data_IF_668733125824
#
_entry.id   IF_668733125824
#
_cell.length_a   1.000
_cell.length_b   1.000
_cell.length_c   1.000
_cell.angle_alpha   90.00
_cell.angle_beta   90.00
_cell.angle_gamma   90.00
#
_symmetry.space_group_name_H-M   'P 1'
#
loop_
_entity.id
_entity.type
_entity.pdbx_description
1 polymer ?
#
# COMPACT_ATOMS: atom_id res chain seq x y z
N UNK A 1 35.00 10.97 -21.53
CA UNK A 1 34.79 9.70 -20.47
C UNK A 1 35.54 8.67 -20.96
N UNK A 2 36.70 8.35 -19.93
CA UNK A 2 37.84 7.51 -20.40
C UNK A 2 37.90 6.10 -19.74
N UNK A 3 36.91 5.40 -20.35
CA UNK A 3 36.88 4.15 -19.93
C UNK A 3 37.75 3.34 -18.79
N UNK A 4 37.58 3.10 -18.16
CA UNK A 4 38.58 1.99 -16.83
C UNK A 4 37.67 0.97 -17.58
N UNK A 5 38.64 0.03 -18.22
CA UNK A 5 38.64 -1.54 -18.19
C UNK A 5 39.09 -2.40 -16.68
N UNK A 6 37.98 -3.00 -16.21
CA UNK A 6 38.39 -3.79 -14.74
C UNK A 6 37.49 -3.37 -13.70
N UNK A 7 37.53 -3.85 -12.63
CA UNK A 7 36.83 -2.88 -11.38
C UNK A 7 37.79 -2.43 -10.42
N UNK A 8 36.94 -0.85 -10.09
CA UNK A 8 38.09 -0.04 -8.54
C UNK A 8 37.15 -0.41 -7.41
N UNK A 9 38.42 -1.09 -7.00
CA UNK A 9 38.23 -1.06 -5.18
C UNK A 9 38.75 -0.81 -4.27
N UNK A 10 37.85 0.72 -4.12
CA UNK A 10 39.00 1.74 -3.07
C UNK A 10 38.85 1.13 -1.54
N UNK A 11 39.43 0.79 -0.65
CA UNK A 11 39.45 0.01 0.40
C UNK A 11 40.70 1.39 1.45
N UNK A 12 40.70 1.93 2.37
CA UNK A 12 41.27 2.87 2.80
C UNK A 12 41.01 3.65 4.49
N UNK A 13 41.94 3.81 5.31
CA UNK A 13 41.93 4.40 6.40
C UNK A 13 41.91 6.06 5.97
N UNK A 14 40.67 6.43 5.81
CA UNK A 14 40.63 7.92 5.38
C UNK A 14 40.66 8.67 6.53
N UNK A 15 40.69 8.53 7.87
CA UNK A 15 40.27 8.84 8.98
C UNK A 15 38.22 8.96 8.93
N UNK A 16 38.30 10.20 9.24
CA UNK A 16 36.79 11.32 9.57
C UNK A 16 35.83 10.80 8.48
N UNK A 17 36.27 11.38 6.73
CA UNK A 17 35.85 11.01 5.70
C UNK A 17 36.40 10.95 4.48
N UNK A 18 36.22 9.71 4.01
CA UNK A 18 36.38 9.13 2.77
C UNK A 18 36.19 9.84 1.78
N UNK A 19 36.39 11.38 1.00
CA UNK A 19 35.56 11.53 -0.15
C UNK A 19 36.09 11.15 -1.37
N UNK A 20 35.34 10.42 -2.11
CA UNK A 20 35.58 9.57 -3.59
C UNK A 20 34.41 10.47 -4.60
N UNK A 21 35.85 10.05 -5.77
CA UNK A 21 35.11 10.48 -7.39
C UNK A 21 35.12 9.38 -8.10
N UNK A 22 34.42 9.04 -9.12
CA UNK A 22 34.93 8.54 -10.46
C UNK A 22 34.81 8.74 -11.59
N UNK A 23 35.00 9.94 -12.11
CA UNK A 23 35.08 10.49 -13.22
C UNK A 23 34.97 9.98 -14.18
N UNK A 24 34.41 8.45 -14.87
CA UNK A 24 34.38 7.55 -15.61
C UNK A 24 33.98 6.82 -15.79
N UNK A 25 33.34 6.07 -16.68
CA UNK A 25 32.71 5.24 -17.13
C UNK A 25 33.57 3.67 -16.69
N UNK A 26 33.35 2.76 -15.59
CA UNK A 26 34.13 1.68 -15.05
C UNK A 26 33.25 -0.03 -15.63
N UNK A 27 34.11 -0.49 -16.76
CA UNK A 27 33.64 -1.49 -17.27
C UNK A 27 33.81 -2.74 -16.40
N UNK A 28 33.53 -2.71 -15.28
CA UNK A 28 33.80 -3.84 -13.93
C UNK A 28 32.88 -3.11 -12.72
N UNK A 29 33.48 -3.19 -11.53
CA UNK A 29 32.87 -3.63 -10.76
C UNK A 29 32.86 -2.06 -10.13
N UNK A 30 32.49 -1.63 -9.06
CA UNK A 30 32.95 -0.22 -7.93
C UNK A 30 32.67 -1.08 -6.50
N UNK A 31 33.61 -0.60 -5.63
CA UNK A 31 33.34 -1.13 -4.21
C UNK A 31 34.39 -0.08 -3.87
N UNK A 32 33.71 0.66 -2.50
CA UNK A 32 33.98 1.67 -1.99
C UNK A 32 34.05 1.61 -0.24
N UNK A 33 35.03 1.61 0.56
CA UNK A 33 35.18 0.85 1.67
C UNK A 33 36.30 2.34 2.33
N UNK A 34 35.56 2.51 3.53
CA UNK A 34 36.38 3.56 4.78
C UNK A 34 36.49 2.55 5.69
N UNK A 35 37.69 2.52 6.50
CA UNK A 35 38.09 1.43 7.25
C UNK A 35 38.33 1.91 8.63
N UNK A 36 37.41 3.09 9.02
CA UNK A 36 37.80 3.86 10.11
C UNK A 36 36.52 4.56 10.29
N UNK A 37 36.17 4.77 11.68
CA UNK A 37 34.56 5.24 12.26
C UNK A 37 34.19 6.51 11.81
N UNK A 38 33.59 7.28 10.90
CA UNK A 38 33.75 8.35 10.13
C UNK A 38 32.25 7.88 9.08
N UNK A 39 32.48 8.88 7.94
CA UNK A 39 31.21 8.98 6.42
C UNK A 39 32.34 8.53 5.71
N UNK A 40 31.58 7.78 4.63
CA UNK A 40 31.76 7.66 3.25
C UNK A 40 31.08 8.69 2.07
N UNK A 41 31.75 9.82 1.59
CA UNK A 41 30.72 10.64 0.85
C UNK A 41 31.08 10.64 -0.76
N UNK A 42 30.42 10.32 -1.20
CA UNK A 42 30.64 10.15 -3.46
C UNK A 42 30.27 11.29 -3.97
N UNK A 43 31.16 12.40 -4.65
CA UNK A 43 30.53 13.40 -5.19
C UNK A 43 30.50 13.37 -6.17
N UNK A 44 30.46 12.38 -6.92
CA UNK A 44 30.03 12.06 -8.64
C UNK A 44 28.80 10.98 -8.34
N UNK A 45 28.94 10.86 -9.44
CA UNK A 45 28.09 9.81 -10.74
C UNK A 45 28.99 8.95 -10.83
N UNK A 46 28.18 7.57 -10.30
CA UNK A 46 28.81 6.21 -10.25
C UNK A 46 28.26 5.31 -11.39
N UNK A 47 28.94 5.02 -12.73
CA UNK A 47 28.53 4.60 -13.74
C UNK A 47 29.51 3.31 -13.74
N UNK A 48 28.73 1.80 -14.14
CA UNK A 48 29.48 0.79 -14.75
C UNK A 48 28.74 -0.06 -15.53
N UNK A 49 29.31 -0.60 -16.37
CA UNK A 49 29.00 -1.49 -17.01
C UNK A 49 29.92 -3.05 -17.04
N UNK A 50 29.32 -4.06 -17.60
CA UNK A 50 29.44 -5.29 -17.36
C UNK A 50 31.20 -5.60 -18.01
N UNK A 51 31.99 -5.97 -17.20
CA UNK A 51 33.26 -6.14 -17.69
C UNK A 51 33.96 -7.40 -18.39
N UNK A 52 35.13 -6.78 -19.40
CA UNK A 52 35.68 -7.94 -19.83
C UNK A 52 35.87 -9.18 -19.70
N UNK A 53 35.98 -9.04 -18.70
CA UNK A 53 37.05 -10.37 -17.76
C UNK A 53 35.01 -11.44 -16.63
N UNK A 54 33.85 -10.88 -16.89
CA UNK A 54 32.96 -11.07 -16.50
C UNK A 54 32.19 -10.54 -15.49
N UNK A 55 32.77 -9.69 -14.63
CA UNK A 55 32.47 -8.67 -13.70
C UNK A 55 30.94 -8.62 -13.69
N UNK A 56 30.20 -8.53 -13.39
CA UNK A 56 28.98 -7.95 -13.38
C UNK A 56 28.49 -6.31 -13.39
N UNK A 57 29.20 -5.84 -12.61
CA UNK A 57 29.08 -4.19 -12.92
C UNK A 57 28.09 -3.71 -11.55
N UNK A 58 28.69 -4.33 -10.47
CA UNK A 58 27.92 -3.92 -9.18
C UNK A 58 28.27 -2.56 -8.65
N UNK A 59 27.32 -2.17 -7.57
CA UNK A 59 28.33 -1.00 -6.86
C UNK A 59 28.23 -1.59 -5.50
N UNK A 60 28.96 -1.45 -4.83
CA UNK A 60 28.99 -1.63 -3.30
C UNK A 60 30.03 -0.52 -2.51
N UNK A 61 28.96 -0.22 -1.49
CA UNK A 61 29.32 0.63 -0.55
C UNK A 61 28.91 0.43 0.97
N UNK A 62 30.37 0.25 1.76
CA UNK A 62 30.44 -0.68 2.93
C UNK A 62 31.16 0.43 4.04
N UNK A 63 30.46 0.75 5.25
CA UNK A 63 31.32 1.42 6.14
C UNK A 63 30.85 1.51 7.01
N UNK A 64 31.05 1.68 8.23
CA UNK A 64 30.76 2.26 9.71
C UNK A 64 29.77 2.56 9.84
N UNK A 65 30.30 4.12 9.64
CA UNK A 65 29.44 5.27 9.93
C UNK A 65 28.54 5.47 8.84
N UNK A 66 27.69 7.12 8.45
CA UNK A 66 27.24 7.84 7.24
C UNK A 66 27.95 7.49 5.97
N UNK A 67 26.71 7.22 5.13
CA UNK A 67 27.23 7.05 3.52
C UNK A 67 26.20 7.86 2.79
N UNK A 68 26.93 8.48 2.03
CA UNK A 68 26.42 9.82 1.10
C UNK A 68 26.85 9.95 -0.43
N UNK A 69 26.04 9.75 -0.90
CA UNK A 69 25.70 9.76 -2.59
C UNK A 69 24.89 10.94 -3.39
N UNK A 70 26.15 12.17 -4.14
CA UNK A 70 25.53 13.30 -4.39
C UNK A 70 25.15 13.38 -5.65
N UNK A 71 25.91 11.96 -6.38
CA UNK A 71 25.63 11.69 -7.90
C UNK A 71 24.45 10.65 -8.27
N UNK A 72 24.27 10.39 -9.48
CA UNK A 72 23.79 9.36 -9.86
C UNK A 72 24.15 7.96 -9.91
N UNK A 73 23.47 6.82 -8.97
CA UNK A 73 24.04 5.62 -9.64
C UNK A 73 23.22 4.58 -10.31
N UNK A 74 24.60 4.74 -11.42
CA UNK A 74 23.94 4.06 -12.52
C UNK A 74 24.63 2.20 -12.53
N UNK A 75 24.39 1.28 -12.15
CA UNK A 75 24.55 0.27 -11.97
C UNK A 75 24.35 -0.50 -13.55
N UNK A 76 25.10 -1.83 -14.08
CA UNK A 76 25.06 -2.78 -15.11
C UNK A 76 24.30 -3.97 -14.41
N UNK A 77 25.14 -4.23 -13.20
CA UNK A 77 24.27 -4.97 -12.32
C UNK A 77 23.46 -4.55 -10.59
N UNK A 78 23.29 -4.84 -9.87
CA UNK A 78 23.60 -4.33 -8.41
C UNK A 78 23.58 -3.23 -7.68
N UNK A 79 23.05 -2.57 -6.95
CA UNK A 79 23.39 -1.13 -6.19
C UNK A 79 23.39 -1.78 -4.62
N UNK A 80 24.59 -1.96 -4.08
CA UNK A 80 24.29 -2.19 -2.51
C UNK A 80 24.95 -1.30 -1.67
N UNK A 81 24.72 -0.39 -0.44
CA UNK A 81 24.83 0.25 0.20
C UNK A 81 24.55 -0.21 1.93
N UNK A 82 26.07 -0.29 2.83
CA UNK A 82 25.82 -1.26 4.23
C UNK A 82 26.63 -0.50 4.50
N UNK A 83 25.73 -0.06 6.30
CA UNK A 83 26.33 0.70 7.05
C UNK A 83 25.90 0.00 8.23
N UNK A 84 26.42 0.18 9.53
CA UNK A 84 26.03 -0.29 11.16
C UNK A 84 25.36 1.13 11.59
N UNK A 85 25.88 2.79 11.99
CA UNK A 85 25.25 3.47 11.72
C UNK A 85 25.00 4.91 11.41
N UNK A 86 24.83 5.33 11.13
CA UNK A 86 24.32 6.90 10.63
C UNK A 86 23.37 6.80 9.27
N UNK A 87 23.15 7.38 8.39
CA UNK A 87 22.51 7.61 7.31
C UNK A 87 22.76 6.98 6.32
N UNK A 88 22.44 6.39 5.54
CA UNK A 88 22.08 6.01 3.98
C UNK A 88 21.50 6.69 2.74
N UNK A 89 22.28 8.13 2.22
CA UNK A 89 21.83 8.98 1.49
C UNK A 89 21.79 8.72 0.10
N UNK A 90 20.84 8.49 -0.81
CA UNK A 90 21.26 8.25 -2.52
C UNK A 90 20.98 9.75 -2.92
N UNK A 91 21.47 10.93 -2.72
CA UNK A 91 20.61 12.00 -2.99
C UNK A 91 19.98 12.22 -4.82
N UNK A 92 21.21 12.01 -5.51
CA UNK A 92 21.00 11.64 -6.78
C UNK A 92 20.02 10.28 -7.51
N UNK A 93 19.46 10.46 -8.28
CA UNK A 93 19.06 9.12 -8.98
C UNK A 93 19.69 7.63 -8.91
N UNK A 94 19.18 6.81 -8.56
CA UNK A 94 19.28 5.18 -8.36
C UNK A 94 18.88 4.04 -9.62
N UNK A 95 19.85 3.89 -10.59
CA UNK A 95 19.30 2.70 -11.66
C UNK A 95 19.96 1.85 -11.46
N UNK A 96 19.70 0.23 -11.56
CA UNK A 96 20.23 -0.27 -11.14
C UNK A 96 19.70 -1.37 -12.12
N UNK A 97 20.56 -2.57 -12.99
CA UNK A 97 20.28 -3.25 -14.32
C UNK A 97 20.25 -5.06 -12.77
N UNK A 98 20.48 -5.27 -12.12
CA UNK A 98 19.93 -6.04 -11.06
C UNK A 98 18.94 -5.19 -9.92
N UNK A 99 19.43 -5.88 -8.74
CA UNK A 99 18.42 -4.62 -7.56
C UNK A 99 18.49 -3.88 -7.14
N UNK A 100 18.36 -3.07 -6.08
CA UNK A 100 18.78 -1.83 -5.30
C UNK A 100 18.94 -2.31 -4.03
N UNK A 101 19.63 -2.39 -3.21
CA UNK A 101 19.60 -2.70 -1.89
C UNK A 101 20.58 -1.97 -0.63
N UNK A 102 19.81 -1.37 0.33
CA UNK A 102 20.80 -0.41 1.56
C UNK A 102 19.82 -1.22 3.07
N UNK A 103 21.11 -0.73 3.72
CA UNK A 103 20.96 -1.60 4.75
C UNK A 103 21.27 -0.55 6.08
N UNK A 104 21.07 -0.50 7.16
CA UNK A 104 22.02 0.36 8.19
C UNK A 104 21.17 -1.13 9.88
N UNK A 105 22.14 -0.64 10.52
CA UNK A 105 21.13 -0.88 11.90
C UNK A 105 20.79 -0.18 12.64
N UNK A 106 21.83 1.61 12.92
CA UNK A 106 20.60 2.95 13.02
C UNK A 106 21.22 3.45 11.99
N UNK A 107 19.93 4.89 11.38
CA UNK A 107 19.97 6.06 10.87
C UNK A 107 18.90 5.61 9.71
N UNK A 108 18.93 6.82 9.03
CA UNK A 108 17.98 6.86 7.91
C UNK A 108 18.66 6.26 6.62
N UNK A 109 17.58 5.49 5.77
CA UNK A 109 17.77 5.17 4.53
C UNK A 109 17.13 6.19 3.45
N UNK A 110 17.67 6.95 2.77
CA UNK A 110 17.03 8.15 2.02
C UNK A 110 17.42 7.94 0.55
N UNK A 111 16.45 8.07 0.00
CA UNK A 111 16.38 8.13 -1.48
C UNK A 111 15.89 9.88 -2.25
N UNK A 112 16.68 10.40 -2.28
CA UNK A 112 16.09 11.60 -2.82
C UNK A 112 15.46 12.13 -4.32
N UNK A 113 15.98 11.27 -5.26
CA UNK A 113 15.37 11.24 -6.09
C UNK A 113 14.78 9.72 -6.97
N UNK A 114 14.33 9.54 -7.86
CA UNK A 114 14.30 7.91 -8.41
C UNK A 114 15.00 6.85 -8.31
N UNK A 115 14.19 5.98 -8.05
CA UNK A 115 15.02 4.37 -7.47
C UNK A 115 14.14 3.56 -8.94
N UNK A 116 15.38 2.86 -9.63
CA UNK A 116 14.61 1.90 -10.49
C UNK A 116 15.62 0.70 -10.62
N UNK A 117 14.88 -0.33 -10.19
CA UNK A 117 15.66 -1.37 -10.28
C UNK A 117 15.22 -2.86 -11.47
N UNK A 118 16.35 -3.69 -12.00
CA UNK A 118 15.47 -4.39 -12.71
C UNK A 118 14.74 -5.53 -11.91
N UNK A 119 15.27 -5.78 -10.63
CA UNK A 119 15.03 -6.70 -9.77
C UNK A 119 14.38 -6.18 -8.78
N UNK A 120 14.14 -6.47 -7.27
CA UNK A 120 14.12 -5.68 -6.11
C UNK A 120 14.42 -4.35 -5.63
N UNK A 121 13.76 -3.63 -5.11
CA UNK A 121 13.91 -2.36 -4.27
C UNK A 121 14.10 -2.89 -2.74
N UNK A 122 15.13 -2.89 -2.15
CA UNK A 122 15.10 -3.36 -0.52
C UNK A 122 15.80 -2.22 0.20
N UNK A 123 15.07 -1.93 1.49
CA UNK A 123 15.57 -1.07 2.36
C UNK A 123 15.12 -1.55 3.79
N UNK A 124 16.73 -1.62 4.69
CA UNK A 124 16.25 -2.05 5.62
C UNK A 124 16.93 -1.61 7.23
N UNK A 125 16.43 -1.32 7.91
CA UNK A 125 16.65 -0.10 9.14
C UNK A 125 16.61 -1.63 10.16
N UNK A 126 17.80 -1.76 11.32
CA UNK A 126 17.47 -3.04 11.78
C UNK A 126 17.14 -2.58 13.06
N UNK A 127 17.50 -1.36 13.65
CA UNK A 127 16.89 -1.32 15.14
C UNK A 127 16.69 0.63 14.69
N UNK A 128 16.72 1.07 14.81
CA UNK A 128 16.40 2.56 14.71
C UNK A 128 16.35 3.64 13.51
N UNK A 129 15.75 4.07 13.03
CA UNK A 129 15.85 5.34 12.02
C UNK A 129 14.45 5.05 10.90
N UNK A 130 14.01 6.21 10.14
CA UNK A 130 13.39 5.96 8.89
C UNK A 130 13.65 5.45 7.71
N UNK A 131 13.02 5.22 6.74
CA UNK A 131 12.94 4.78 4.99
C UNK A 131 12.35 5.95 4.28
N UNK A 132 12.88 6.75 3.46
CA UNK A 132 11.90 8.02 2.67
C UNK A 132 12.80 7.31 1.57
N UNK A 133 11.98 7.46 0.49
CA UNK A 133 11.53 7.35 -1.00
C UNK A 133 10.91 8.97 -1.42
N UNK A 134 12.00 9.83 -1.60
CA UNK A 134 11.47 11.30 -2.21
C UNK A 134 10.64 11.14 -3.40
N UNK A 135 11.82 10.87 -4.32
CA UNK A 135 11.35 10.13 -6.09
C UNK A 135 10.48 9.10 -5.78
N UNK A 136 9.92 8.66 -7.47
CA UNK A 136 9.18 7.31 -7.44
C UNK A 136 10.42 6.47 -7.33
N UNK A 137 9.59 4.97 -6.77
CA UNK A 137 10.20 3.92 -6.77
C UNK A 137 9.59 2.72 -7.48
N UNK A 138 10.85 2.28 -8.60
CA UNK A 138 10.33 0.96 -9.52
C UNK A 138 10.98 -0.55 -9.56
N UNK A 139 10.04 -1.44 -9.67
CA UNK A 139 10.65 -2.68 -9.60
C UNK A 139 10.02 -3.16 -11.37
N UNK A 140 11.41 -3.22 -11.86
CA UNK A 140 10.63 -3.76 -13.77
C UNK A 140 10.13 -4.88 -14.37
N UNK A 141 11.17 -5.85 -13.40
CA UNK A 141 11.19 -7.65 -14.05
C UNK A 141 10.66 -8.75 -13.11
N UNK A 142 10.94 -8.41 -12.06
CA UNK A 142 11.12 -9.08 -10.80
C UNK A 142 11.70 -8.39 -9.19
N UNK A 143 10.69 -9.29 -8.82
CA UNK A 143 11.23 -9.30 -7.18
C UNK A 143 10.55 -7.68 -6.38
N UNK A 144 10.02 -7.66 -5.29
CA UNK A 144 9.61 -6.56 -4.56
C UNK A 144 9.48 -5.49 -4.43
N UNK A 145 9.40 -4.30 -4.05
CA UNK A 145 10.09 -3.08 -3.39
C UNK A 145 9.43 -3.17 -2.05
N UNK A 146 10.49 -3.44 -1.18
CA UNK A 146 10.76 -3.29 0.63
C UNK A 146 11.40 -2.63 1.27
N UNK A 147 10.25 -2.00 2.05
CA UNK A 147 11.38 -1.33 3.19
C UNK A 147 10.63 -1.93 4.44
N UNK A 148 11.67 -2.14 5.85
CA UNK A 148 11.60 -2.31 6.96
C UNK A 148 12.50 -1.49 8.25
N UNK A 149 11.86 -1.26 9.01
CA UNK A 149 12.04 -0.34 9.90
C UNK A 149 12.10 -1.05 11.83
N UNK A 150 12.70 -1.66 12.09
CA UNK A 150 11.86 -1.68 13.77
C UNK A 150 11.52 -0.38 14.68
N UNK A 151 12.22 0.74 14.79
CA UNK A 151 11.85 1.81 15.27
C UNK A 151 11.87 3.15 13.77
N UNK A 152 11.07 3.54 13.54
CA UNK A 152 10.83 5.00 12.53
C UNK A 152 9.53 4.50 11.74
N UNK A 153 9.61 5.36 11.05
CA UNK A 153 8.26 5.93 9.79
C UNK A 153 8.61 5.59 8.43
N UNK A 154 7.80 4.76 7.30
CA UNK A 154 8.09 4.77 5.95
C UNK A 154 7.60 5.28 5.36
N UNK A 155 7.94 6.20 4.61
CA UNK A 155 7.50 7.00 3.57
C UNK A 155 7.99 6.93 1.86
N UNK A 156 6.63 6.69 1.56
CA UNK A 156 6.77 7.12 -0.23
C UNK A 156 6.66 8.18 -0.08
N UNK A 157 7.21 9.02 -0.86
CA UNK A 157 6.25 9.85 -1.84
C UNK A 157 6.02 10.16 -2.80
N UNK A 158 7.43 9.69 -3.60
CA UNK A 158 6.72 8.93 -5.04
C UNK A 158 5.81 8.11 -5.53
N UNK A 159 5.66 7.60 -6.53
CA UNK A 159 4.90 6.05 -6.81
C UNK A 159 5.49 5.21 -6.78
N UNK A 160 5.00 3.97 -5.70
CA UNK A 160 5.66 2.90 -5.85
C UNK A 160 4.73 1.49 -6.77
N UNK A 161 5.79 1.26 -7.62
CA UNK A 161 5.68 0.42 -8.39
C UNK A 161 6.33 -1.08 -8.59
N UNK A 162 5.96 -1.93 -8.46
CA UNK A 162 6.11 -3.23 -8.64
C UNK A 162 5.70 -4.17 -9.74
N UNK A 163 6.14 -4.02 -10.97
CA UNK A 163 5.60 -4.66 -12.17
C UNK A 163 5.75 -5.82 -12.35
N UNK A 164 6.19 -6.97 -11.32
CA UNK A 164 6.64 -8.01 -11.50
C UNK A 164 6.18 -8.90 -9.88
N UNK A 165 6.51 -8.00 -9.05
CA UNK A 165 6.37 -8.24 -7.73
C UNK A 165 5.40 -7.49 -6.36
N UNK A 166 5.58 -7.57 -5.56
CA UNK A 166 4.92 -7.11 -4.51
C UNK A 166 5.05 -5.48 -4.04
N UNK A 167 4.76 -4.84 -3.51
CA UNK A 167 5.30 -3.28 -2.70
C UNK A 167 4.57 -3.91 -0.88
N UNK A 168 5.89 -3.86 -0.36
CA UNK A 168 5.87 -4.19 1.09
C UNK A 168 6.45 -3.32 2.02
N UNK A 169 5.69 -2.47 3.29
CA UNK A 169 6.43 -1.96 4.04
C UNK A 169 5.79 -2.69 5.65
N UNK A 170 7.13 -2.65 6.78
CA UNK A 170 6.70 -3.70 7.85
C UNK A 170 7.54 -2.78 8.61
N UNK A 171 7.12 -2.42 9.63
CA UNK A 171 7.61 -1.42 11.03
C UNK A 171 7.13 -2.04 12.27
N UNK A 172 8.00 -1.94 13.21
CA UNK A 172 7.48 -1.88 14.27
C UNK A 172 6.78 -1.11 15.10
N UNK A 173 7.29 0.23 15.75
CA UNK A 173 6.83 1.73 15.83
C UNK A 173 7.21 2.60 15.12
N UNK A 174 6.57 3.44 14.54
CA UNK A 174 6.25 4.46 13.61
C UNK A 174 5.21 4.33 12.27
N UNK A 175 5.00 4.87 11.56
CA UNK A 175 3.97 5.57 10.63
C UNK A 175 4.24 4.99 9.09
N UNK A 176 3.73 4.67 8.23
CA UNK A 176 4.12 3.95 6.93
C UNK A 176 2.97 5.28 6.26
N UNK A 177 3.44 5.74 5.49
CA UNK A 177 2.97 6.60 4.26
C UNK A 177 2.96 5.84 2.94
N UNK A 178 1.85 5.84 1.85
CA UNK A 178 2.27 6.43 0.56
C UNK A 178 1.74 7.54 -0.44
N UNK A 179 2.28 8.92 -0.33
CA UNK A 179 1.94 9.93 -0.83
C UNK A 179 0.85 9.84 -2.59
N UNK A 180 1.90 8.90 -3.33
CA UNK A 180 1.04 9.09 -4.70
C UNK A 180 0.78 7.41 -4.63
N UNK A 181 0.66 7.19 -6.04
CA UNK A 181 -0.11 5.77 -6.03
C UNK A 181 0.77 4.39 -6.10
N UNK A 182 0.25 3.53 -5.52
CA UNK A 182 0.91 2.06 -5.27
C UNK A 182 0.50 1.26 -5.89
N UNK A 183 1.31 0.34 -7.15
CA UNK A 183 1.29 -0.47 -7.99
C UNK A 183 2.02 -1.94 -7.86
N UNK A 184 1.24 -3.17 -7.55
CA UNK A 184 1.76 -3.99 -7.30
C UNK A 184 1.39 -5.03 -8.21
N UNK A 185 2.02 -5.80 -9.11
CA UNK A 185 1.56 -7.48 -10.13
C UNK A 185 1.12 -8.22 -8.71
N UNK A 186 1.67 -8.39 -7.74
CA UNK A 186 1.31 -9.29 -6.40
C UNK A 186 0.47 -8.78 -5.96
N UNK A 187 0.95 -8.31 -4.33
CA UNK A 187 0.21 -7.74 -3.43
C UNK A 187 0.53 -6.38 -3.00
N UNK A 188 -0.29 -5.34 -2.09
CA UNK A 188 0.19 -4.41 -1.37
C UNK A 188 0.45 -4.70 0.43
N UNK A 189 1.20 -4.82 1.01
CA UNK A 189 1.21 -4.83 1.97
C UNK A 189 1.79 -3.90 2.94
N UNK A 190 0.93 -3.75 3.98
CA UNK A 190 1.67 -2.64 4.90
C UNK A 190 1.33 -2.73 6.48
N UNK A 191 2.49 -3.29 7.49
CA UNK A 191 2.14 -3.98 8.58
C UNK A 191 2.92 -2.32 9.53
N UNK A 192 2.38 -2.19 10.22
CA UNK A 192 2.97 -2.04 11.72
C UNK A 192 2.68 -2.08 13.30
N UNK A 193 3.27 -1.88 14.67
CA UNK A 193 2.85 -2.29 15.80
C UNK A 193 2.17 -1.73 16.37
N UNK A 194 3.07 -0.37 16.33
CA UNK A 194 2.19 1.30 16.65
C UNK A 194 2.50 2.49 15.76
N UNK A 195 1.57 2.69 15.44
CA UNK A 195 1.56 4.27 14.37
C UNK A 195 0.54 3.79 13.13
N UNK A 196 0.11 5.07 12.53
CA UNK A 196 -0.47 4.91 11.36
C UNK A 196 0.04 4.39 9.94
N UNK A 197 -1.40 3.68 9.26
CA UNK A 197 -1.47 3.40 7.86
C UNK A 197 -1.86 3.91 6.74
N UNK A 198 -1.07 5.08 5.88
CA UNK A 198 -1.81 5.80 5.23
C UNK A 198 -1.23 5.67 3.54
N UNK A 199 -2.56 5.86 2.42
CA UNK A 199 -2.69 5.53 1.44
C UNK A 199 -2.92 6.49 0.35
N UNK A 200 -2.57 7.33 0.44
CA UNK A 200 -2.97 9.35 0.14
C UNK A 200 -3.69 9.53 -1.34
N UNK A 201 -2.68 8.09 -2.54
CA UNK A 201 -2.93 7.87 -3.41
C UNK A 201 -3.58 6.77 -3.76
N UNK A 202 -3.87 6.34 -5.07
CA UNK A 202 -4.64 5.02 -5.47
C UNK A 202 -3.82 4.08 -5.13
N UNK A 203 -4.02 2.40 -5.20
CA UNK A 203 -4.03 1.30 -4.68
C UNK A 203 -4.47 0.46 -5.41
N UNK A 204 -3.52 -0.45 -6.13
CA UNK A 204 -3.93 -1.28 -7.43
C UNK A 204 -3.01 -2.64 -7.15
N UNK A 205 -3.37 -3.49 -6.44
CA UNK A 205 -2.95 -4.71 -6.95
C UNK A 205 -3.44 -6.00 -7.17
N UNK A 206 -2.48 -6.98 -8.22
CA UNK A 206 -3.11 -7.60 -8.75
C UNK A 206 -3.53 -9.21 -8.51
N UNK A 207 -2.82 -8.79 -7.00
CA UNK A 207 -3.73 -10.17 -5.76
C UNK A 207 -4.67 -9.24 -4.56
N UNK A 208 -4.05 -9.31 -3.49
CA UNK A 208 -4.51 -8.52 -2.47
C UNK A 208 -3.78 -7.65 -2.13
N UNK A 209 -4.50 -6.20 -1.08
CA UNK A 209 -4.41 -5.28 -0.74
C UNK A 209 -4.18 -5.75 0.83
N UNK A 210 -3.60 -4.95 1.82
CA UNK A 210 -3.59 -5.78 2.93
C UNK A 210 -2.84 -4.37 3.95
N UNK A 211 -3.38 -4.09 5.00
CA UNK A 211 -2.74 -2.57 5.90
C UNK A 211 -3.38 -3.37 7.23
N UNK A 212 -2.45 -3.89 8.45
CA UNK A 212 -2.45 -4.00 9.47
C UNK A 212 -1.62 -3.13 10.59
N UNK A 213 -2.46 -3.45 11.64
CA UNK A 213 -1.88 -2.56 12.62
C UNK A 213 -2.06 -3.44 14.13
N UNK A 214 -0.91 -3.85 14.71
CA UNK A 214 -0.86 -5.07 15.97
C UNK A 214 -1.52 -4.36 16.83
N UNK A 215 -1.17 -2.94 17.27
CA UNK A 215 -1.41 -2.05 18.52
C UNK A 215 -2.57 -1.46 18.61
N UNK A 216 -1.66 -0.10 18.34
CA UNK A 216 -2.26 1.26 18.10
C UNK A 216 -2.18 1.70 16.82
N UNK A 217 -3.52 2.32 16.16
CA UNK A 217 -3.35 3.05 15.30
C UNK A 217 -4.31 2.67 14.08
N UNK A 218 -4.35 3.75 13.00
CA UNK A 218 -5.50 4.26 12.41
C UNK A 218 -4.57 3.82 10.70
N UNK A 219 -6.16 3.10 9.78
CA UNK A 219 -5.70 2.68 8.48
C UNK A 219 -6.65 3.67 7.46
N UNK A 220 -6.29 4.93 6.99
CA UNK A 220 -6.56 5.49 5.91
C UNK A 220 -6.50 5.02 4.50
N UNK A 221 -7.49 4.86 3.84
CA UNK A 221 -7.35 4.89 2.45
C UNK A 221 -7.95 5.98 1.76
N UNK A 222 -7.17 7.36 0.87
CA UNK A 222 -8.07 8.73 0.42
C UNK A 222 -8.43 8.49 -0.38
N UNK A 223 -7.92 7.32 -1.50
CA UNK A 223 -8.66 7.32 -3.09
C UNK A 223 -8.87 5.67 -3.10
N UNK A 224 -9.79 5.26 -4.43
CA UNK A 224 -9.84 4.33 -4.57
C UNK A 224 -8.98 3.21 -4.83
N UNK A 225 -9.19 2.23 -4.02
CA UNK A 225 -8.75 1.20 -4.33
C UNK A 225 -8.91 -0.17 -4.84
N UNK A 226 -7.76 -0.73 -5.50
CA UNK A 226 -8.11 -2.23 -6.19
C UNK A 226 -7.29 -3.51 -5.86
N UNK A 227 -7.94 -4.39 -5.18
CA UNK A 227 -7.46 -5.88 -5.19
C UNK A 227 -8.10 -6.87 -6.79
N UNK A 228 -7.35 -7.65 -7.00
CA UNK A 228 -7.50 -8.06 -8.44
C UNK A 228 -8.51 -9.52 -7.29
N UNK A 229 -8.03 -9.87 -6.36
CA UNK A 229 -8.29 -11.03 -4.87
C UNK A 229 -8.82 -10.04 -3.92
N UNK A 230 -8.35 -9.70 -2.88
CA UNK A 230 -8.71 -9.02 -1.84
C UNK A 230 -8.36 -8.04 -1.21
N UNK A 231 -9.35 -7.19 -0.39
CA UNK A 231 -8.37 -5.87 0.55
C UNK A 231 -9.10 -6.65 1.94
N UNK A 232 -7.83 -6.58 2.61
CA UNK A 232 -8.02 -6.51 3.78
C UNK A 232 -7.19 -5.39 4.59
N UNK A 233 -7.87 -4.96 5.83
CA UNK A 233 -7.46 -4.00 6.79
C UNK A 233 -7.94 -4.15 8.31
N UNK A 234 -6.85 -4.38 8.84
CA UNK A 234 -6.75 -5.14 9.89
C UNK A 234 -6.12 -3.77 11.16
N UNK A 235 -7.18 -3.59 12.42
CA UNK A 235 -6.31 -2.79 13.34
C UNK A 235 -6.75 -3.17 14.80
N UNK A 236 -5.90 -3.40 15.84
CA UNK A 236 -6.45 -3.86 16.87
C UNK A 236 -7.00 -2.51 17.51
N UNK A 237 -6.38 -1.26 18.04
CA UNK A 237 -6.96 -0.02 18.25
C UNK A 237 -7.13 1.01 17.02
N UNK A 238 -7.84 1.25 16.60
CA UNK A 238 -8.26 2.37 15.63
C UNK A 238 -9.02 2.23 14.65
N UNK A 239 -9.27 3.28 14.09
CA UNK A 239 -10.47 3.65 13.27
C UNK A 239 -9.57 3.15 11.48
N UNK A 240 -10.45 2.65 10.99
CA UNK A 240 -9.90 2.27 9.40
C UNK A 240 -11.36 3.41 8.70
N UNK A 241 -10.66 3.93 8.05
CA UNK A 241 -11.34 5.15 6.69
C UNK A 241 -11.32 4.67 5.24
N UNK A 242 -12.49 4.12 4.57
CA UNK A 242 -12.27 4.20 3.35
C UNK A 242 -12.88 5.52 2.51
N UNK A 243 -11.93 6.61 2.16
CA UNK A 243 -13.04 7.79 2.26
C UNK A 243 -13.38 7.47 0.44
N UNK A 244 -12.93 6.34 -0.67
CA UNK A 244 -13.62 6.59 -1.72
C UNK A 244 -13.66 5.11 -2.05
N UNK A 245 -13.74 4.95 -3.54
CA UNK A 245 -13.86 3.28 -3.92
C UNK A 245 -13.10 2.34 -3.56
N UNK A 246 -13.71 1.05 -3.15
CA UNK A 246 -13.08 -0.47 -2.92
C UNK A 246 -13.25 -1.24 -3.16
N UNK A 247 -12.59 -2.34 -4.51
CA UNK A 247 -12.75 -2.88 -4.88
C UNK A 247 -12.11 -3.74 -4.80
N UNK A 248 -12.68 -5.50 -4.68
CA UNK A 248 -11.72 -6.64 -4.76
C UNK A 248 -12.48 -7.55 -5.81
N UNK A 249 -11.98 -8.42 -6.40
CA UNK A 249 -12.45 -9.58 -7.36
C UNK A 249 -12.72 -10.62 -6.73
N UNK A 250 -12.42 -10.64 -5.54
CA UNK A 250 -12.99 -11.72 -4.60
C UNK A 250 -13.77 -11.03 -3.01
N UNK A 251 -12.61 -10.64 -1.89
CA UNK A 251 -13.13 -10.80 -0.81
C UNK A 251 -13.01 -9.43 -0.29
N UNK A 252 -13.37 -8.25 0.80
CA UNK A 252 -13.18 -7.09 1.70
C UNK A 252 -13.11 -7.30 3.22
N UNK A 253 -12.28 -8.14 3.42
CA UNK A 253 -12.09 -8.44 5.14
C UNK A 253 -11.56 -7.03 5.76
N UNK A 254 -12.15 -6.45 7.17
CA UNK A 254 -12.04 -5.68 7.64
C UNK A 254 -12.24 -6.27 9.16
N UNK A 255 -11.40 -5.61 9.97
CA UNK A 255 -11.04 -5.62 11.60
C UNK A 255 -10.75 -4.26 12.36
N UNK A 256 -11.30 -4.04 13.30
CA UNK A 256 -11.39 -3.45 14.39
C UNK A 256 -11.53 -4.17 15.51
N UNK A 257 -10.73 -3.90 16.41
CA UNK A 257 -11.07 -4.02 17.37
C UNK A 257 -11.94 -3.11 18.82
N UNK A 258 -10.26 -2.06 18.89
CA UNK A 258 -11.61 -0.55 19.26
C UNK A 258 -10.98 0.78 18.60
N UNK A 259 -12.72 0.54 17.54
CA UNK A 259 -12.69 1.76 16.50
C UNK A 259 -13.55 2.18 16.40
N UNK A 260 -13.73 2.72 14.94
CA UNK A 260 -15.00 2.96 13.67
C UNK A 260 -14.24 2.34 12.39
N UNK A 261 -15.16 2.05 11.50
CA UNK A 261 -14.79 1.54 10.25
C UNK A 261 -15.66 2.34 9.30
N UNK A 262 -15.30 3.21 8.19
CA UNK A 262 -15.92 3.81 7.72
C UNK A 262 -15.77 3.95 5.83
N UNK A 263 -16.99 3.99 5.22
CA UNK A 263 -16.34 4.09 3.79
C UNK A 263 -17.49 4.86 3.32
N UNK A 264 -16.54 6.54 2.54
CA UNK A 264 -17.23 7.19 1.83
C UNK A 264 -17.45 6.85 0.47
N UNK A 265 -17.52 5.96 0.02
CA UNK A 265 -17.62 5.35 -1.17
C UNK A 265 -18.20 3.60 -1.69
N UNK A 266 -18.13 3.37 -2.74
CA UNK A 266 -18.47 2.23 -3.21
C UNK A 266 -17.48 1.21 -3.04
N UNK A 267 -18.00 0.14 -2.21
CA UNK A 267 -17.53 -1.36 -2.08
C UNK A 267 -17.78 -2.00 -2.51
N UNK A 268 -17.14 -2.96 -3.38
CA UNK A 268 -17.52 -4.46 -4.13
C UNK A 268 -16.68 -5.27 -3.95
N UNK A 269 -17.18 -6.51 -3.70
CA UNK A 269 -16.79 -7.51 -4.13
C UNK A 269 -17.24 -8.52 -4.83
N UNK A 270 -15.88 -9.30 -5.71
CA UNK A 270 -16.29 -10.39 -6.68
C UNK A 270 -16.52 -11.82 -6.36
N UNK A 271 -16.73 -11.58 -4.84
CA UNK A 271 -17.18 -12.83 -4.00
C UNK A 271 -17.10 -12.60 -2.70
N UNK A 272 -18.25 -12.82 -1.73
CA UNK A 272 -18.40 -12.36 -0.16
C UNK A 272 -17.93 -11.01 0.29
N UNK A 273 -18.98 -9.74 0.27
CA UNK A 273 -18.73 -9.33 1.22
C UNK A 273 -18.51 -10.11 2.17
N UNK A 274 -17.39 -10.36 3.13
CA UNK A 274 -17.35 -11.46 3.68
C UNK A 274 -18.13 -11.57 5.31
N UNK A 275 -18.61 -12.72 5.71
CA UNK A 275 -19.51 -12.98 6.88
C UNK A 275 -18.77 -12.25 7.94
N UNK A 276 -17.86 -11.37 8.03
CA UNK A 276 -17.16 -10.65 9.08
C UNK A 276 -18.26 -9.36 9.03
N UNK A 277 -19.69 -9.83 8.84
CA UNK A 277 -20.62 -8.84 9.06
C UNK A 277 -21.76 -9.11 10.31
N UNK A 278 -21.42 -9.28 11.17
CA UNK A 278 -22.47 -9.39 11.99
C UNK A 278 -22.29 -9.11 13.48
N UNK A 279 -23.11 -9.01 14.46
CA UNK A 279 -23.44 -8.16 15.59
C UNK A 279 -22.71 -6.32 15.42
N UNK A 280 -23.72 -5.91 15.92
CA UNK A 280 -22.98 -4.88 16.71
C UNK A 280 -24.42 -3.55 17.66
N UNK A 281 -24.49 -4.46 18.83
CA UNK A 281 -25.35 -3.27 19.79
C UNK A 281 -25.07 -2.25 20.20
N UNK A 282 -25.44 -0.92 19.77
CA UNK A 282 -24.87 0.19 20.63
C UNK A 282 -24.33 1.50 20.02
N UNK A 283 -23.91 1.28 18.16
CA UNK A 283 -23.37 2.60 17.67
C UNK A 283 -24.26 2.68 16.26
N UNK A 284 -25.04 4.02 16.10
CA UNK A 284 -25.68 4.90 15.23
C UNK A 284 -24.28 5.12 13.82
N UNK A 285 -25.12 4.44 12.77
CA UNK A 285 -24.67 4.91 11.67
C UNK A 285 -24.77 5.95 10.75
N UNK A 286 -23.94 6.62 10.36
CA UNK A 286 -24.54 8.51 9.89
C UNK A 286 -24.19 8.35 7.87
N UNK A 287 -24.67 8.51 7.14
CA UNK A 287 -24.69 8.62 6.03
C UNK A 287 -25.24 10.06 5.53
N UNK A 288 -24.52 11.05 4.77
CA UNK A 288 -25.11 11.66 4.46
C UNK A 288 -24.73 11.99 2.51
N UNK A 289 -26.05 11.97 1.87
CA UNK A 289 -25.73 12.29 0.28
C UNK A 289 -25.34 13.21 -0.31
N UNK A 290 -25.19 13.93 -0.99
CA UNK A 290 -24.49 15.13 -1.56
C UNK A 290 -24.76 15.66 -2.97
N UNK A 291 -26.04 15.76 -3.78
CA UNK A 291 -25.77 16.74 -5.13
C UNK A 291 -26.87 17.22 -4.96
N UNK A 292 -26.84 18.21 -5.56
CA UNK A 292 -27.50 20.03 -5.56
C UNK A 292 -28.06 19.62 -7.06
N UNK A 293 -29.22 20.26 -7.39
CA UNK A 293 -29.97 21.10 -8.23
C UNK A 293 -31.31 21.76 -7.96
N UNK A 294 -31.71 23.00 -8.72
CA UNK A 294 -32.80 24.14 -8.25
C UNK A 294 -34.49 23.45 -8.00
N UNK A 295 -34.93 23.70 -7.28
CA UNK A 295 -36.44 24.08 -6.64
C UNK A 295 -37.26 25.24 -6.56
N UNK A 296 -37.77 25.84 -7.19
CA UNK A 296 -38.52 26.94 -7.41
C UNK A 296 -39.41 26.58 -6.16
N UNK A 297 -39.79 27.80 -5.23
CA UNK A 297 -40.63 27.56 -3.94
C UNK A 297 -42.03 27.59 -4.04
N UNK A 298 -42.48 26.56 -3.54
CA UNK A 298 -43.72 26.67 -2.45
C UNK A 298 -43.75 25.90 -1.26
N UNK A 299 -43.82 26.23 -0.58
CA UNK A 299 -44.12 25.62 1.17
C UNK A 299 -42.97 24.52 1.33
N UNK A 300 -42.78 23.85 2.94
CA UNK A 300 -41.65 23.59 3.21
C UNK A 300 -41.97 22.22 4.57
N UNK A 301 -41.53 20.82 4.18
CA UNK A 301 -41.18 20.00 5.24
C UNK A 301 -40.09 18.91 4.48
N UNK A 302 -38.91 19.05 5.13
CA UNK A 302 -38.18 17.41 5.29
C UNK A 302 -38.28 16.75 4.67
N UNK A 303 -36.77 16.32 3.74
CA UNK A 303 -36.33 14.97 3.64
C UNK A 303 -36.94 13.90 2.59
N UNK A 304 -37.01 14.40 1.01
CA UNK A 304 -37.04 13.26 0.17
C UNK A 304 -34.93 12.75 0.12
N UNK A 305 -35.06 11.53 -0.08
CA UNK A 305 -33.87 10.67 -0.39
C UNK A 305 -34.17 9.82 -0.79
N UNK A 306 -33.33 9.48 -2.35
CA UNK A 306 -34.19 8.28 -3.08
C UNK A 306 -33.33 7.19 -2.82
N UNK A 307 -34.18 6.04 -3.13
CA UNK A 307 -33.54 4.86 -2.83
C UNK A 307 -33.02 4.32 -4.22
N UNK A 308 -31.43 3.91 -4.10
CA UNK A 308 -29.95 3.13 -5.28
C UNK A 308 -30.26 2.06 -4.56
N UNK A 309 -29.86 0.78 -5.74
CA UNK A 309 -30.32 -0.39 -5.23
C UNK A 309 -28.77 -1.30 -4.64
N UNK A 310 -29.22 -2.36 -4.02
CA UNK A 310 -27.67 -3.45 -3.90
C UNK A 310 -28.23 -4.68 -3.83
N UNK A 311 -27.47 -5.59 -4.77
CA UNK A 311 -28.31 -7.46 -5.03
C UNK A 311 -26.99 -8.34 -4.56
N UNK A 312 -27.08 -9.03 -3.61
CA UNK A 312 -26.47 -9.97 -2.89
C UNK A 312 -27.47 -11.54 -3.24
N UNK A 313 -25.94 -12.88 -3.27
CA UNK A 313 -27.26 -13.88 -3.61
C UNK A 313 -28.24 -14.68 -2.71
N UNK A 314 -28.75 -15.77 -2.97
CA UNK A 314 -29.49 -16.25 -2.49
C UNK A 314 -29.68 -17.10 -1.37
N UNK A 315 -28.36 -18.07 -1.26
CA UNK A 315 -28.34 -19.49 -0.74
C UNK A 315 -27.75 -19.10 0.98
N UNK A 316 -28.49 -19.26 2.30
CA UNK A 316 -27.94 -19.44 3.17
C UNK A 316 -29.19 -20.41 3.99
N UNK A 317 -28.27 -20.65 5.33
CA UNK A 317 -28.65 -21.82 6.02
C UNK A 317 -28.57 -21.71 7.26
N UNK A 318 -29.52 -21.91 8.54
CA UNK A 318 -29.63 -22.06 9.77
C UNK A 318 -28.67 -22.76 10.76
N UNK A 319 -27.99 -21.54 11.86
CA UNK A 319 -27.78 -21.97 13.38
C UNK A 319 -27.07 -20.65 13.96
N UNK A 320 -27.23 -20.27 14.80
CA UNK A 320 -26.96 -19.40 16.08
C UNK A 320 -26.81 -19.75 17.06
N UNK A 321 -25.32 -19.73 17.71
CA UNK A 321 -25.22 -19.33 19.01
C UNK A 321 -24.28 -18.42 19.75
N UNK A 322 -24.70 -17.71 20.65
CA UNK A 322 -23.63 -17.17 21.74
C UNK A 322 -21.97 -16.66 21.18
N UNK A 323 -21.62 -15.21 21.13
CA UNK A 323 -20.28 -14.84 21.34
C UNK A 323 -20.39 -13.43 21.45
N UNK A 324 -19.77 -12.69 21.78
CA UNK A 324 -19.52 -10.55 22.28
C UNK A 324 -18.48 -10.45 21.35
N UNK A 325 -18.79 -10.75 19.90
CA UNK A 325 -18.21 -10.12 18.64
C UNK A 325 -18.64 -8.78 17.82
N UNK A 326 -18.42 -8.11 17.18
CA UNK A 326 -18.55 -6.95 16.73
C UNK A 326 -19.01 -6.88 15.04
N UNK A 327 -19.52 -6.73 14.55
CA UNK A 327 -19.92 -6.39 12.41
C UNK A 327 -21.36 -5.84 12.89
N UNK A 328 -22.00 -6.66 11.11
CA UNK A 328 -23.39 -6.24 11.03
C UNK A 328 -23.64 -6.77 9.46
N UNK A 329 -25.16 -7.50 9.29
CA UNK A 329 -25.17 -8.22 8.29
C UNK A 329 -26.86 -8.17 7.23
N UNK A 330 -26.35 -8.81 5.81
CA UNK A 330 -27.51 -8.21 5.01
C UNK A 330 -27.65 -9.46 3.59
N UNK A 331 -28.61 -9.77 2.98
CA UNK A 331 -29.04 -10.77 1.94
C UNK A 331 -29.91 -10.13 0.89
N UNK A 332 -30.18 -10.44 -0.41
CA UNK A 332 -31.31 -10.29 -1.39
C UNK A 332 -32.74 -10.21 -1.11
N UNK A 333 -33.08 -10.57 -0.27
CA UNK A 333 -34.40 -10.43 0.25
C UNK A 333 -34.99 -10.18 1.11
N UNK A 334 -35.99 -8.59 0.55
CA UNK A 334 -36.21 -7.71 1.38
C UNK A 334 -37.46 -8.42 2.52
N UNK A 335 -37.54 -8.10 3.67
CA UNK A 335 -38.36 -8.42 4.38
C UNK A 335 -38.54 -9.44 5.18
N UNK A 336 -38.12 -9.93 6.35
CA UNK A 336 -38.84 -10.61 7.44
C UNK A 336 -39.04 -10.29 8.67
N UNK A 337 -40.36 -9.85 8.93
CA UNK A 337 -41.09 -9.73 9.92
C UNK A 337 -40.80 -8.90 11.57
N UNK A 338 -41.44 -8.05 11.12
CA UNK A 338 -41.37 -7.03 12.47
C UNK A 338 -43.19 -7.36 12.81
N UNK A 339 -43.73 -7.23 13.63
CA UNK A 339 -45.28 -7.50 14.56
C UNK A 339 -45.59 -6.14 15.00
N UNK A 340 -46.90 -6.17 13.89
CA UNK A 340 -47.70 -5.57 13.92
C UNK A 340 -48.50 -4.62 12.69
N UNK A 341 -49.28 -4.88 12.58
CA UNK A 341 -50.40 -4.11 11.50
C UNK A 341 -50.41 -4.10 10.06
N UNK A 342 -51.38 -4.38 9.40
CA UNK A 342 -51.59 -4.48 7.50
C UNK A 342 -52.23 -2.94 7.44
N UNK A 343 -51.86 -2.04 6.12
CA UNK A 343 -52.90 -1.61 5.59
C UNK A 343 -52.11 -2.08 3.88
N UNK A 344 -53.09 -2.69 2.94
CA UNK A 344 -52.82 -3.03 1.36
C UNK A 344 -53.32 -1.82 0.68
N UNK A 345 -52.50 -1.38 0.14
CA UNK A 345 -52.85 -0.98 -1.44
C UNK A 345 -52.58 -2.29 -2.38
N UNK A 346 -53.02 -2.23 -3.74
CA UNK A 346 -52.19 -3.50 -4.56
C UNK A 346 -51.70 -2.45 -5.67
N UNK A 347 -50.48 -2.12 -6.18
CA UNK A 347 -49.98 -1.57 -7.31
C UNK A 347 -50.05 -3.29 -8.42
N UNK A 348 -50.61 -2.78 -9.47
CA UNK A 348 -50.55 -3.78 -10.49
C UNK A 348 -49.08 -4.75 -10.99
N UNK A 349 -49.20 -5.87 -11.30
CA UNK A 349 -48.28 -6.62 -11.86
C UNK A 349 -48.82 -6.25 -13.59
N UNK A 350 -47.62 -5.95 -14.57
CA UNK A 350 -47.44 -5.74 -15.80
C UNK A 350 -47.31 -7.39 -16.29
N UNK A 351 -48.01 -7.47 -17.30
CA UNK A 351 -47.46 -8.55 -18.65
C UNK A 351 -47.15 -9.95 -17.98
N UNK A 352 -48.64 -10.42 -17.17
CA UNK A 352 -49.18 -11.42 -18.06
C UNK A 352 -50.76 -11.57 -18.82
N UNK A 353 -50.49 -12.54 -19.74
CA UNK A 353 -52.08 -12.52 -20.53
C UNK A 353 -52.74 -13.62 -20.30
N UNK A 354 -53.96 -13.33 -20.71
CA UNK A 354 -54.83 -14.50 -21.17
C UNK A 354 -54.91 -15.99 -20.47
N UNK A 355 -55.94 -16.14 -19.60
CA UNK A 355 -56.98 -17.10 -19.93
C UNK A 355 -58.23 -16.94 -19.43
N UNK A 356 -59.70 -17.99 -20.40
CA UNK A 356 -60.47 -18.38 -20.09
C UNK A 356 -60.82 -17.41 -18.45
N UNK A 357 -62.41 -16.73 -19.11
CA UNK A 357 -63.68 -16.18 -18.20
C UNK A 357 -64.10 -18.01 -18.17
N UNK A 358 -64.64 -18.40 -17.33
CA UNK A 358 -65.79 -19.14 -17.09
C UNK A 358 -66.72 -18.52 -16.55
N UNK A 359 -68.08 -18.91 -16.87
CA UNK A 359 -69.81 -17.95 -16.51
C UNK A 359 -69.65 -17.73 -14.87
N UNK A 360 -70.77 -17.12 -14.66
CA UNK A 360 -71.43 -16.94 -13.55
C UNK A 360 -72.36 -17.95 -13.32
N UNK A 361 -72.77 -18.48 -12.15
CA UNK A 361 -74.60 -18.93 -12.13
C UNK A 361 -75.14 -17.52 -12.24
N UNK A 362 -76.37 -18.21 -12.38
CA UNK A 362 -77.85 -17.44 -12.45
C UNK A 362 -78.28 -16.37 -11.86
#
# INVERSE_FOLDING_TARGET
VKVIDGSVTVRTHAGKNLRAAIPDEVHGNIALTNLDAGALTVESDLVTKKGKNGEAGTVTLEQEGEITVDGNVNASSDVKAVNSDGDILFLGSVTSGGSVSAKTDTGTIGYGENVKAQNAVTAEVTEKGDIMYLGNVESVRRGDIRASTKEGDIWYHGKATANAGSVIAENGIGSIRYSDTVRANNDVTATTTDGNIWYDGAVNAGQTIKATITEIGSITYWNTIKAGRDVIADTNAGNILFNSGVMAGRDVIIHTGEGDVTFNGKVTAGRDLPDQVRYNWGKTWYYSDGAYEEVDDDYPTGFGMGLDAVYANKDLSDRFRSGDEKIAYYDRYGLIGFAGFFMARPFRNADAGEIETDEAEQ
#
